data_IF_919009587694
#
_entry.id   IF_919009587694
#
_cell.length_a   1.000
_cell.length_b   1.000
_cell.length_c   1.000
_cell.angle_alpha   90.00
_cell.angle_beta   90.00
_cell.angle_gamma   90.00
#
_symmetry.space_group_name_H-M   'P 1'
#
loop_
_entity.id
_entity.type
_entity.pdbx_description
1 polymer ?
#
# COMPACT_ATOMS: atom_id res chain seq x y z
N UNK A 1 -24.78 31.17 -35.50
CA UNK A 1 -24.83 29.49 -35.19
C UNK A 1 -23.22 28.84 -35.56
N UNK A 2 -22.27 28.97 -34.24
CA UNK A 2 -21.06 28.52 -34.93
C UNK A 2 -20.99 27.23 -35.02
N UNK A 3 -20.76 26.68 -35.74
CA UNK A 3 -20.44 25.32 -36.23
C UNK A 3 -18.69 24.93 -35.89
N UNK A 4 -19.23 23.86 -35.17
CA UNK A 4 -18.01 22.52 -34.64
C UNK A 4 -17.15 22.18 -36.18
N UNK A 5 -15.66 22.86 -36.28
CA UNK A 5 -15.42 22.39 -37.74
C UNK A 5 -15.29 20.56 -36.97
N UNK A 6 -14.37 19.67 -38.10
CA UNK A 6 -13.97 18.36 -37.82
C UNK A 6 -12.49 18.73 -36.94
N UNK A 7 -12.17 19.62 -37.10
CA UNK A 7 -10.48 19.72 -36.29
C UNK A 7 -10.84 20.36 -34.63
N UNK A 8 -11.97 21.20 -33.83
CA UNK A 8 -12.11 21.17 -33.06
C UNK A 8 -12.74 19.80 -32.56
N UNK A 9 -13.84 19.26 -32.97
CA UNK A 9 -14.03 17.89 -32.88
C UNK A 9 -12.81 16.76 -32.62
N UNK A 10 -11.96 16.69 -33.50
CA UNK A 10 -10.51 15.98 -32.89
C UNK A 10 -9.35 16.74 -31.94
N UNK A 11 -9.64 18.01 -31.63
CA UNK A 11 -9.14 18.78 -30.70
C UNK A 11 -9.44 17.86 -29.43
N UNK A 12 -10.34 17.99 -28.79
CA UNK A 12 -11.83 17.80 -28.02
C UNK A 12 -11.86 16.00 -27.77
N UNK A 13 -11.23 15.48 -28.89
CA UNK A 13 -11.09 13.78 -28.38
C UNK A 13 -9.88 13.43 -28.14
N UNK A 14 -8.95 14.08 -28.40
CA UNK A 14 -7.23 14.37 -27.78
C UNK A 14 -7.04 14.16 -26.61
N UNK A 15 -8.18 15.82 -26.34
CA UNK A 15 -7.54 16.43 -24.73
C UNK A 15 -8.90 15.02 -24.11
N UNK A 16 -9.68 14.58 -24.87
CA UNK A 16 -10.61 13.44 -23.37
C UNK A 16 -9.44 12.08 -23.58
N UNK A 17 -8.83 11.94 -24.44
CA UNK A 17 -7.93 10.47 -24.51
C UNK A 17 -6.92 10.59 -23.20
N UNK A 18 -5.96 11.98 -23.46
CA UNK A 18 -4.56 12.14 -22.95
C UNK A 18 -5.34 12.41 -21.09
N UNK A 19 -6.70 13.03 -20.86
CA UNK A 19 -7.75 13.00 -19.47
C UNK A 19 -7.55 11.55 -18.91
N UNK A 20 -8.14 10.81 -19.56
CA UNK A 20 -8.72 9.73 -19.02
C UNK A 20 -6.93 9.15 -19.03
N UNK A 21 -5.97 8.98 -19.71
CA UNK A 21 -4.67 8.40 -19.75
C UNK A 21 -4.20 9.29 -17.82
N UNK A 22 -4.31 10.12 -17.93
CA UNK A 22 -4.02 10.65 -16.32
C UNK A 22 -4.63 10.44 -15.41
N UNK A 23 -6.32 10.33 -15.55
CA UNK A 23 -6.94 9.62 -14.64
C UNK A 23 -6.45 7.83 -14.32
N UNK A 24 -6.58 7.13 -15.12
CA UNK A 24 -5.77 5.73 -14.71
C UNK A 24 -4.45 5.87 -14.09
N UNK A 25 -3.08 6.98 -14.39
CA UNK A 25 -2.22 7.13 -13.97
C UNK A 25 -2.27 7.47 -12.41
N UNK A 26 -3.30 8.46 -12.18
CA UNK A 26 -3.86 8.33 -10.94
C UNK A 26 -4.29 7.44 -10.31
N UNK A 27 -5.24 6.99 -10.50
CA UNK A 27 -6.11 5.68 -10.10
C UNK A 27 -4.95 4.88 -9.45
N UNK A 28 -4.16 4.34 -10.22
CA UNK A 28 -3.05 3.47 -9.85
C UNK A 28 -1.89 3.91 -8.86
N UNK A 29 -1.76 5.16 -8.82
CA UNK A 29 -1.07 5.65 -7.62
C UNK A 29 -1.78 5.83 -6.13
N UNK A 30 -2.86 6.05 -6.45
CA UNK A 30 -4.12 5.72 -5.38
C UNK A 30 -4.92 4.56 -4.54
N UNK A 31 -4.78 3.64 -5.37
CA UNK A 31 -5.18 2.34 -5.62
C UNK A 31 -3.97 2.19 -3.86
N UNK A 32 -4.89 2.22 -2.92
CA UNK A 32 -3.79 0.87 -1.91
C UNK A 32 -3.40 0.31 -2.18
N UNK A 33 -2.24 -0.86 -2.99
CA UNK A 33 -1.90 -2.14 -3.51
C UNK A 33 -2.93 -3.16 -2.56
N UNK A 34 -3.73 -3.81 -3.62
CA UNK A 34 -4.32 -4.33 -3.11
C UNK A 34 -4.30 -5.09 -2.17
N UNK A 35 -4.24 -5.43 -1.30
CA UNK A 35 -4.84 -6.80 -0.47
C UNK A 35 -5.32 -7.77 -1.20
N UNK A 36 -4.49 -8.86 -1.33
CA UNK A 36 -5.03 -9.88 -2.18
C UNK A 36 -6.11 -10.45 -1.37
N UNK A 37 -7.33 -10.90 -2.16
CA UNK A 37 -8.43 -11.04 -1.16
C UNK A 37 -7.80 -12.75 -0.94
N UNK A 38 -7.71 -12.87 0.36
CA UNK A 38 -6.70 -13.61 1.20
C UNK A 38 -5.76 -13.64 2.23
N UNK A 39 -5.66 -12.41 1.80
CA UNK A 39 -4.24 -11.87 3.28
C UNK A 39 -5.00 -12.03 4.77
N UNK A 40 -4.70 -12.60 5.63
CA UNK A 40 -5.11 -12.50 6.73
C UNK A 40 -4.10 -11.36 7.20
N UNK A 41 -4.67 -10.60 7.36
CA UNK A 41 -3.84 -9.30 8.03
C UNK A 41 -4.29 -9.02 9.43
N UNK A 42 -4.79 -10.05 10.58
CA UNK A 42 -5.25 -10.13 11.71
C UNK A 42 -3.90 -9.65 12.43
N UNK A 43 -3.87 -8.45 12.85
CA UNK A 43 -2.44 -8.27 13.81
C UNK A 43 -2.78 -9.25 15.05
N UNK A 44 -3.54 -9.62 15.63
CA UNK A 44 -3.81 -10.77 16.75
C UNK A 44 -3.39 -11.95 16.38
N UNK A 45 -3.32 -12.21 15.05
CA UNK A 45 -3.39 -14.03 14.48
C UNK A 45 -1.94 -14.55 15.37
N UNK A 46 -1.92 -15.61 16.38
CA UNK A 46 -0.79 -16.14 16.88
C UNK A 46 0.29 -17.08 15.62
N UNK A 47 0.12 -16.58 14.91
CA UNK A 47 1.12 -16.96 13.83
C UNK A 47 1.97 -15.87 13.49
N UNK A 48 1.79 -14.96 13.45
CA UNK A 48 2.71 -13.71 13.86
C UNK A 48 3.86 -13.76 14.82
N UNK A 49 3.73 -14.76 15.74
CA UNK A 49 4.49 -14.99 17.12
C UNK A 49 6.03 -15.91 17.28
N UNK A 50 6.63 -15.76 17.69
CA UNK A 50 6.96 -16.90 18.61
C UNK A 50 7.64 -16.42 19.49
N UNK A 51 6.98 -17.11 20.63
CA UNK A 51 6.80 -16.21 21.83
C UNK A 51 6.88 -14.87 21.78
N UNK A 52 7.68 -13.71 22.46
CA UNK A 52 8.03 -12.25 22.25
C UNK A 52 8.10 -11.89 20.94
N UNK A 53 8.89 -12.40 20.31
CA UNK A 53 9.12 -11.98 18.84
C UNK A 53 8.46 -12.42 18.01
N UNK A 54 8.39 -11.48 16.34
CA UNK A 54 7.22 -11.49 15.40
C UNK A 54 7.86 -12.72 14.48
N UNK A 55 6.90 -13.75 14.30
CA UNK A 55 7.64 -14.66 13.12
C UNK A 55 8.37 -14.01 11.75
N UNK A 56 8.35 -14.63 10.81
CA UNK A 56 8.27 -14.10 9.79
C UNK A 56 7.33 -13.60 8.82
N UNK A 57 6.05 -14.27 9.27
CA UNK A 57 4.42 -13.93 8.97
C UNK A 57 4.19 -12.84 9.30
N UNK A 58 4.75 -12.20 10.62
CA UNK A 58 4.19 -11.31 11.55
C UNK A 58 5.13 -9.90 11.17
N UNK A 59 6.56 -10.16 10.69
CA UNK A 59 7.09 -9.00 9.98
C UNK A 59 6.59 -8.25 9.00
N UNK A 60 5.49 -9.60 8.13
CA UNK A 60 5.40 -8.94 6.97
C UNK A 60 3.62 -8.26 7.13
N UNK A 61 3.29 -8.57 8.18
CA UNK A 61 2.14 -8.12 8.46
C UNK A 61 2.22 -6.74 8.96
N UNK A 62 3.52 -6.47 9.84
CA UNK A 62 3.96 -5.61 10.57
C UNK A 62 4.16 -3.99 8.51
N UNK A 63 4.91 -4.96 7.89
CA UNK A 63 5.21 -3.82 7.23
C UNK A 63 3.76 -3.49 6.16
N UNK A 64 3.14 -4.41 6.03
CA UNK A 64 1.65 -4.21 5.51
C UNK A 64 0.79 -3.37 6.51
N UNK A 65 0.77 -3.41 7.73
CA UNK A 65 0.22 -2.09 8.13
C UNK A 65 1.00 -0.92 7.78
N UNK A 66 2.51 -0.93 7.89
CA UNK A 66 2.88 0.80 7.61
C UNK A 66 2.40 0.99 6.13
N UNK A 67 2.50 -0.32 5.14
CA UNK A 67 2.15 0.28 3.38
C UNK A 67 0.24 0.78 3.58
N UNK A 68 -0.20 0.54 4.65
CA UNK A 68 -1.40 1.27 5.31
C UNK A 68 -1.32 2.51 5.83
N UNK A 69 -0.30 2.78 6.15
CA UNK A 69 -0.34 4.29 6.74
C UNK A 69 -0.13 4.50 8.39
N UNK A 70 -0.41 3.03 9.44
CA UNK A 70 0.21 2.63 10.48
C UNK A 70 1.54 3.71 10.71
N UNK A 71 1.00 3.78 12.50
CA UNK A 71 2.25 4.85 12.37
C UNK A 71 3.18 3.79 13.70
N UNK A 72 4.19 4.03 13.95
CA UNK A 72 5.38 2.80 14.56
C UNK A 72 4.07 2.96 16.08
N UNK A 73 3.32 3.51 16.53
CA UNK A 73 2.57 3.64 18.17
C UNK A 73 1.50 2.58 17.76
N UNK A 74 0.84 2.87 16.24
CA UNK A 74 -0.50 1.88 16.24
C UNK A 74 -0.49 0.81 15.68
N UNK A 75 1.23 0.50 15.08
CA UNK A 75 1.68 -0.78 14.55
C UNK A 75 2.42 -1.78 16.36
N UNK A 76 2.98 -0.88 17.08
CA UNK A 76 3.01 -1.27 18.32
C UNK A 76 1.94 -2.04 18.99
N UNK A 77 1.03 -1.47 19.30
CA UNK A 77 -0.30 -1.55 19.54
C UNK A 77 -1.00 -3.03 19.39
N UNK A 78 -1.58 -2.55 18.02
CA UNK A 78 -1.53 -3.80 17.05
C UNK A 78 -1.07 -5.47 17.32
N UNK A 79 0.25 -5.32 16.95
CA UNK A 79 0.94 -6.59 17.35
C UNK A 79 1.48 -7.28 18.65
N UNK A 80 1.32 -6.28 19.29
CA UNK A 80 1.89 -6.42 20.68
C UNK A 80 3.29 -6.57 20.81
N UNK A 81 3.87 -5.62 20.03
CA UNK A 81 5.58 -5.35 20.62
C UNK A 81 5.47 -3.88 21.10
N UNK A 82 7.32 -4.16 21.47
CA UNK A 82 7.34 -2.84 22.09
C UNK A 82 7.17 -1.79 21.13
N UNK A 83 7.67 -0.40 21.38
CA UNK A 83 7.74 0.81 20.51
C UNK A 83 9.06 0.67 19.70
N UNK A 84 10.13 0.53 20.58
CA UNK A 84 11.49 0.53 19.84
C UNK A 84 11.36 -0.90 18.56
N UNK A 85 10.94 -2.04 19.19
CA UNK A 85 10.80 -3.08 17.93
C UNK A 85 9.89 -2.37 16.45
N UNK A 86 9.20 -1.66 17.11
CA UNK A 86 8.46 -1.75 16.12
C UNK A 86 8.93 -0.24 15.18
N UNK A 87 9.80 0.87 15.78
CA UNK A 87 10.38 1.42 15.23
C UNK A 87 12.01 1.05 14.57
N UNK A 88 12.38 -0.31 14.72
CA UNK A 88 13.63 -1.22 14.22
C UNK A 88 12.73 -1.33 12.71
N UNK A 89 11.75 -1.77 12.92
CA UNK A 89 10.94 -2.55 11.46
C UNK A 89 10.27 -1.70 10.75
N UNK A 90 10.09 -0.32 11.76
CA UNK A 90 9.68 0.81 10.63
C UNK A 90 11.12 1.14 9.11
N UNK A 91 11.84 1.39 10.13
CA UNK A 91 13.41 1.27 9.16
C UNK A 91 13.85 0.44 8.12
N UNK A 92 13.88 -0.98 9.06
CA UNK A 92 14.09 -1.73 7.89
C UNK A 92 12.61 -2.09 6.70
N UNK A 93 11.71 -1.56 7.08
CA UNK A 93 10.44 -1.15 5.81
C UNK A 93 10.62 -0.15 4.75
N UNK A 94 10.98 1.39 5.36
CA UNK A 94 11.58 1.79 4.69
C UNK A 94 13.18 1.62 3.54
N UNK A 95 13.62 0.67 4.34
CA UNK A 95 15.25 0.28 3.35
C UNK A 95 14.74 -0.43 2.15
N UNK A 96 13.26 -1.54 2.56
CA UNK A 96 13.12 -2.44 1.34
C UNK A 96 12.18 -1.32 0.07
N UNK A 97 12.27 -0.27 0.51
CA UNK A 97 11.31 0.46 -0.69
C UNK A 97 9.87 0.89 0.17
N UNK A 98 9.62 1.16 1.07
CA UNK A 98 8.41 1.25 1.78
C UNK A 98 7.26 1.17 1.26
N UNK A 99 6.51 1.74 1.15
CA UNK A 99 5.11 1.25 0.40
C UNK A 99 5.26 0.68 -1.17
N UNK A 100 6.52 0.63 -1.83
CA UNK A 100 7.10 0.29 -2.69
C UNK A 100 7.54 -1.28 -3.12
N UNK A 101 7.58 -1.79 -2.02
CA UNK A 101 8.44 -2.82 -1.37
C UNK A 101 7.88 -3.87 -2.19
N UNK A 102 8.86 -5.07 -2.08
CA UNK A 102 8.28 -6.40 -2.69
C UNK A 102 7.66 -6.61 -1.80
N UNK A 103 6.32 -7.07 -1.71
CA UNK A 103 5.69 -7.70 -0.62
C UNK A 103 6.14 -9.20 -0.51
N UNK A 104 6.54 -10.29 0.50
CA UNK A 104 6.45 -11.35 0.42
C UNK A 104 5.19 -11.89 1.15
N UNK A 105 4.94 -13.41 1.00
CA UNK A 105 3.81 -14.19 0.65
C UNK A 105 3.41 -14.23 1.83
N UNK A 106 2.04 -14.13 2.65
CA UNK A 106 1.97 -14.71 4.18
C UNK A 106 1.83 -16.08 3.93
N UNK A 107 2.66 -16.80 4.76
CA UNK A 107 2.96 -18.26 5.30
C UNK A 107 2.58 -18.21 6.10
#
# INVERSE_FOLDING_TARGET
MTTLTANDINLVLTLLGAARENLDRIEKKLRPSESQPGDDLDPGNPLNKIGDNLSPRGVEVCYRLYDQGKTRYAVSQALKISYGAATHRFHAWEKLGGVNRQRQPLE
#
